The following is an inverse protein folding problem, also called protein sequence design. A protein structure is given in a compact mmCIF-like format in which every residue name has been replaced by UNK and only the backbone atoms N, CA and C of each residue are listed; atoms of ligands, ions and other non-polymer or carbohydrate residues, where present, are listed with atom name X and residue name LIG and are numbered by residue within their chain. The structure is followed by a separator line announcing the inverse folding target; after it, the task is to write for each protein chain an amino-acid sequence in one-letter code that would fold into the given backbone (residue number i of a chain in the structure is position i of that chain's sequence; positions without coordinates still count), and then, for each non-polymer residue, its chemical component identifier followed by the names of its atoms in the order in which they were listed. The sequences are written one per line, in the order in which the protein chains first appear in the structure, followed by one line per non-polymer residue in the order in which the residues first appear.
data_IF_135040801944
#
_entry.id   IF_135040801944
#
_cell.length_a   1.000
_cell.length_b   1.000
_cell.length_c   1.000
_cell.angle_alpha   90.00
_cell.angle_beta   90.00
_cell.angle_gamma   90.00
#
_symmetry.space_group_name_H-M   'P 1'
#
loop_
_entity.id
_entity.type
_entity.pdbx_description
1 polymer ?
#
# COMPACT_ATOMS: atom_id res chain seq x y z
N UNK A 1 4.73 -11.67 -3.85
CA UNK A 1 4.64 -11.30 -2.55
C UNK A 1 3.42 -12.40 -1.69
N UNK A 2 3.99 -12.71 -0.50
CA UNK A 2 3.26 -13.48 0.26
C UNK A 2 2.53 -12.92 1.54
N UNK A 3 1.18 -12.78 2.44
CA UNK A 3 0.76 -12.42 3.69
C UNK A 3 0.63 -13.85 4.19
N UNK A 4 0.81 -12.78 5.45
CA UNK A 4 0.28 -14.23 6.83
C UNK A 4 -1.32 -13.78 7.22
N UNK A 5 -1.77 -14.65 7.41
CA UNK A 5 -2.75 -14.17 8.27
C UNK A 5 -2.87 -15.55 9.64
N UNK A 6 -2.58 -15.00 10.69
CA UNK A 6 -2.45 -15.94 12.36
C UNK A 6 -1.79 -17.39 12.00
N UNK A 7 -0.60 -16.87 11.23
CA UNK A 7 0.26 -18.35 11.01
C UNK A 7 0.05 -19.05 10.14
N UNK A 8 -0.94 -19.25 9.13
CA UNK A 8 -1.55 -19.82 8.15
C UNK A 8 -0.93 -19.18 6.61
N UNK A 9 -1.04 -19.60 5.87
CA UNK A 9 -1.09 -19.16 4.21
C UNK A 9 -2.25 -18.47 4.17
N UNK A 10 -2.62 -17.20 3.64
CA UNK A 10 -3.80 -16.77 2.90
C UNK A 10 -4.76 -17.61 1.67
N UNK A 11 -5.60 -17.79 2.13
CA UNK A 11 -6.47 -18.65 1.24
C UNK A 11 -6.05 -18.94 -0.48
N UNK A 12 -5.92 -17.98 -1.09
CA UNK A 12 -5.08 -17.81 -2.28
C UNK A 12 -3.67 -18.77 -2.46
N UNK A 13 -3.17 -18.98 -1.18
CA UNK A 13 -1.44 -19.20 -1.35
C UNK A 13 -1.99 -20.82 -0.89
N UNK A 14 -2.59 -21.46 0.00
CA UNK A 14 -2.96 -22.71 0.30
C UNK A 14 -2.62 -23.53 -0.80
N UNK A 15 -2.82 -23.42 -1.89
CA UNK A 15 -3.19 -24.83 -3.10
C UNK A 15 -1.46 -24.75 -3.43
N UNK A 16 -0.76 -23.51 -3.25
CA UNK A 16 0.81 -23.80 -3.55
C UNK A 16 1.37 -23.73 -2.42
N UNK A 17 1.28 -24.07 -1.61
CA UNK A 17 2.13 -24.18 -0.55
C UNK A 17 1.85 -26.11 -0.47
N UNK A 18 0.70 -26.62 -0.61
CA UNK A 18 0.49 -28.05 -0.62
C UNK A 18 1.24 -28.42 -2.25
N UNK A 19 1.07 -27.75 -2.99
CA UNK A 19 1.78 -27.93 -3.89
C UNK A 19 3.31 -28.14 -3.82
N UNK A 20 3.85 -27.34 -3.08
CA UNK A 20 5.26 -27.41 -2.61
C UNK A 20 5.57 -28.50 -1.26
N UNK A 21 4.32 -28.83 -0.67
CA UNK A 21 4.62 -29.98 0.11
C UNK A 21 4.88 -31.33 -0.74
N UNK A 22 4.38 -31.53 -2.00
CA UNK A 22 4.49 -32.66 -2.32
C UNK A 22 6.24 -33.02 -2.96
N UNK A 23 6.64 -31.89 -2.73
CA UNK A 23 8.32 -31.90 -3.23
C UNK A 23 8.32 -31.83 -4.59
N UNK A 24 7.98 -31.06 -5.60
CA UNK A 24 8.19 -31.00 -6.84
C UNK A 24 9.58 -30.80 -7.55
N UNK A 25 9.94 -31.02 -8.04
CA UNK A 25 11.56 -30.77 -9.24
C UNK A 25 10.96 -29.45 -9.53
N UNK A 26 11.65 -28.34 -8.78
CA UNK A 26 11.59 -27.09 -9.87
C UNK A 26 12.91 -26.73 -10.32
N UNK A 27 12.75 -26.24 -11.56
CA UNK A 27 13.87 -25.44 -11.84
C UNK A 27 13.42 -24.36 -12.51
N UNK A 28 12.85 -23.36 -11.76
CA UNK A 28 12.43 -22.12 -11.94
C UNK A 28 13.72 -21.18 -11.13
N UNK A 29 13.91 -19.43 -11.53
CA UNK A 29 14.44 -18.56 -11.11
C UNK A 29 13.39 -17.81 -10.23
N UNK A 30 13.37 -17.70 -8.79
CA UNK A 30 12.41 -17.63 -8.57
C UNK A 30 12.98 -16.10 -7.07
N UNK A 31 11.64 -15.03 -6.31
CA UNK A 31 12.45 -14.42 -5.98
C UNK A 31 10.54 -14.30 -4.75
N UNK A 32 11.22 -14.25 -3.32
CA UNK A 32 9.92 -14.10 -2.40
C UNK A 32 10.22 -12.44 -1.64
N UNK A 33 9.10 -11.97 -1.54
CA UNK A 33 8.80 -10.76 -0.58
C UNK A 33 7.93 -11.24 0.06
N UNK A 34 8.29 -11.20 1.46
CA UNK A 34 7.12 -11.79 2.82
C UNK A 34 6.46 -10.69 3.07
N UNK A 35 5.27 -10.40 3.74
CA UNK A 35 4.49 -9.43 4.32
C UNK A 35 3.84 -10.30 5.54
N UNK A 36 4.93 -9.43 7.14
CA UNK A 36 4.72 -9.96 8.18
C UNK A 36 4.21 -8.30 8.90
N UNK A 37 3.94 -9.06 10.64
CA UNK A 37 3.99 -7.77 11.59
C UNK A 37 4.92 -8.16 12.61
N UNK A 38 5.82 -7.42 13.08
CA UNK A 38 6.30 -7.59 14.61
C UNK A 38 5.57 -7.98 15.53
N UNK A 39 4.40 -7.44 15.50
CA UNK A 39 2.91 -7.30 16.94
C UNK A 39 2.66 -8.80 17.08
N UNK A 40 3.06 -9.84 15.58
CA UNK A 40 2.58 -11.25 15.97
C UNK A 40 4.27 -12.07 15.92
N UNK A 41 4.51 -11.94 17.24
CA UNK A 41 5.99 -12.55 17.64
C UNK A 41 6.09 -13.82 17.24
N UNK A 42 5.52 -14.90 17.54
CA UNK A 42 5.26 -16.06 17.13
C UNK A 42 5.63 -16.82 15.70
N UNK A 43 4.78 -15.91 14.97
CA UNK A 43 4.77 -16.11 13.68
C UNK A 43 4.64 -14.69 12.74
N UNK A 44 5.64 -13.91 12.59
CA UNK A 44 6.56 -13.00 12.25
C UNK A 44 7.33 -13.64 11.18
N UNK A 45 6.86 -13.37 9.68
CA UNK A 45 7.29 -13.98 8.51
C UNK A 45 7.55 -15.29 8.42
N UNK A 46 6.79 -16.18 9.08
CA UNK A 46 6.95 -17.56 9.35
C UNK A 46 6.83 -18.39 7.74
N UNK A 47 5.63 -17.83 7.15
CA UNK A 47 5.49 -18.59 5.88
C UNK A 47 6.35 -17.81 4.76
N UNK A 48 6.51 -17.05 4.73
CA UNK A 48 7.30 -16.67 3.73
C UNK A 48 8.67 -16.93 3.80
N UNK A 49 8.98 -17.32 4.99
CA UNK A 49 10.49 -18.23 5.11
C UNK A 49 10.66 -19.74 4.52
N UNK A 50 9.17 -20.11 5.50
CA UNK A 50 9.13 -21.56 4.68
C UNK A 50 8.57 -21.46 3.20
N UNK A 51 7.85 -21.09 2.45
CA UNK A 51 8.03 -20.92 0.83
C UNK A 51 9.07 -20.90 0.11
N UNK A 52 10.07 -19.81 0.90
CA UNK A 52 11.77 -19.40 0.02
C UNK A 52 12.14 -20.62 0.57
N UNK A 53 12.32 -21.37 1.50
CA UNK A 53 12.88 -22.66 1.28
C UNK A 53 12.60 -24.12 1.09
N UNK A 54 11.31 -24.25 0.94
CA UNK A 54 10.57 -25.06 0.20
C UNK A 54 11.13 -24.93 -1.20
N UNK A 55 10.85 -23.52 -1.97
CA UNK A 55 10.95 -23.28 -3.39
C UNK A 55 12.52 -23.82 -3.70
N UNK A 56 13.69 -23.37 -2.34
CA UNK A 56 15.24 -23.67 -2.65
C UNK A 56 15.10 -25.14 -2.46
N UNK A 57 14.70 -25.65 -2.02
CA UNK A 57 14.94 -27.15 -1.74
C UNK A 57 14.41 -28.53 -3.03
N UNK A 58 13.18 -28.08 -3.54
CA UNK A 58 12.65 -28.21 -4.54
C UNK A 58 13.98 -27.97 -5.76
N UNK A 59 14.63 -26.71 -6.19
CA UNK A 59 15.55 -26.85 -6.83
C UNK A 59 15.36 -25.29 -7.28
N UNK A 60 14.52 -24.71 -7.13
CA UNK A 60 14.77 -23.48 -7.41
C UNK A 60 15.41 -22.39 -7.24
N UNK A 61 16.30 -21.65 -8.28
CA UNK A 61 17.19 -20.48 -7.78
C UNK A 61 17.22 -19.25 -7.25
N UNK A 62 17.29 -18.81 -6.19
CA UNK A 62 17.11 -17.45 -5.76
C UNK A 62 17.67 -16.58 -7.12
N UNK A 63 16.96 -15.17 -7.31
CA UNK A 63 17.26 -14.14 -7.94
C UNK A 63 18.24 -12.99 -6.87
N UNK A 64 16.93 -12.98 -5.55
CA UNK A 64 17.44 -11.82 -4.79
C UNK A 64 17.09 -12.34 -3.42
N UNK A 65 17.83 -11.92 -2.57
CA UNK A 65 17.25 -12.27 -1.01
C UNK A 65 16.50 -11.91 -0.77
N UNK A 66 15.55 -12.61 0.03
CA UNK A 66 13.68 -12.78 0.50
C UNK A 66 13.86 -11.24 0.94
N UNK A 67 12.74 -10.33 0.27
CA UNK A 67 12.33 -8.93 1.26
C UNK A 67 11.99 -9.01 2.56
N UNK A 68 11.66 -8.37 3.25
CA UNK A 68 10.50 -8.40 4.52
C UNK A 68 10.17 -7.19 4.67
N UNK A 69 8.64 -7.40 4.63
CA UNK A 69 7.26 -6.14 4.60
C UNK A 69 7.17 -6.10 6.44
N UNK A 70 7.45 -5.20 6.71
CA UNK A 70 7.03 -5.24 8.38
C UNK A 70 5.47 -4.53 8.28
N UNK A 71 4.25 -4.91 8.15
CA UNK A 71 3.38 -4.05 8.39
C UNK A 71 2.94 -2.59 9.54
N UNK A 72 3.66 -3.02 10.49
CA UNK A 72 4.01 -2.16 12.11
C UNK A 72 4.40 -1.30 11.82
N UNK A 73 5.87 -1.12 10.58
CA UNK A 73 6.52 -0.22 10.49
C UNK A 73 6.45 -0.19 8.89
N UNK A 74 7.53 0.15 8.46
CA UNK A 74 8.10 0.94 7.12
C UNK A 74 7.21 -0.03 6.18
N UNK A 75 6.36 -1.27 6.13
CA UNK A 75 6.14 -1.80 4.65
C UNK A 75 6.37 -1.12 3.47
N UNK A 76 5.89 -0.39 3.48
CA UNK A 76 5.93 0.17 1.87
C UNK A 76 7.71 0.61 1.20
N UNK A 77 8.39 1.15 2.31
CA UNK A 77 9.79 1.60 2.05
C UNK A 77 10.76 -0.25 1.90
N UNK A 78 10.31 -1.04 2.52
CA UNK A 78 10.74 -2.19 2.52
C UNK A 78 10.76 -2.91 1.33
N UNK A 79 9.05 -2.74 0.85
CA UNK A 79 8.57 -3.31 -0.58
C UNK A 79 9.43 -2.56 -1.80
N UNK A 80 9.66 -1.35 -1.51
CA UNK A 80 10.03 -0.05 -2.42
C UNK A 80 11.46 -0.67 -2.98
N UNK A 81 12.12 -0.51 -1.89
CA UNK A 81 13.89 -1.11 -2.10
C UNK A 81 14.22 -1.96 -2.42
N UNK A 82 13.24 -2.86 -2.11
CA UNK A 82 13.44 -4.55 -2.54
C UNK A 82 13.32 -4.73 -3.84
N UNK A 83 12.14 -4.27 -4.81
CA UNK A 83 11.18 -4.41 -5.85
C UNK A 83 12.92 -3.49 -6.57
N UNK A 84 13.29 -2.37 -6.23
CA UNK A 84 14.40 -2.03 -7.05
C UNK A 84 15.56 -2.67 -7.30
N UNK A 85 15.84 -3.39 -5.95
CA UNK A 85 16.96 -4.54 -6.64
C UNK A 85 17.17 -5.32 -7.03
N UNK A 86 15.67 -6.19 -7.07
CA UNK A 86 15.22 -6.73 -8.22
C UNK A 86 15.20 -6.51 -9.39
N UNK A 87 14.43 -5.12 -9.45
CA UNK A 87 14.81 -5.15 -10.94
C UNK A 87 16.18 -4.45 -11.31
N UNK A 88 17.05 -4.26 -10.40
CA UNK A 88 18.70 -3.79 -11.13
C UNK A 88 19.31 -5.01 -11.20
N UNK A 89 19.11 -6.24 -10.59
CA UNK A 89 19.58 -7.45 -11.02
C UNK A 89 19.49 -8.09 -12.54
N UNK A 90 17.64 -8.05 -12.55
CA UNK A 90 16.98 -8.38 -13.64
C UNK A 90 17.33 -8.08 -15.23
N UNK A 91 17.74 -6.56 -15.09
CA UNK A 91 18.23 -5.13 -15.67
C UNK A 91 19.40 -5.80 -16.26
N UNK A 92 20.74 -6.07 -15.71
CA UNK A 92 22.11 -7.04 -16.02
C UNK A 92 22.22 -7.58 -16.98
N UNK A 93 20.24 -8.88 -16.70
CA UNK A 93 20.64 -9.83 -17.96
C UNK A 93 19.61 -9.65 -19.26
N UNK A 94 19.61 -8.25 -19.26
CA UNK A 94 18.68 -7.62 -20.70
C UNK A 94 19.43 -6.54 -20.88
N UNK A 95 20.59 -7.29 -21.83
CA UNK A 95 21.45 -5.89 -23.38
C UNK A 95 20.80 -4.78 -22.83
N UNK A 96 20.75 -4.01 -21.82
CA UNK A 96 21.06 -1.97 -21.67
C UNK A 96 19.63 -1.60 -22.31
N UNK A 97 18.40 -2.34 -22.91
CA UNK A 97 16.87 -1.72 -23.63
C UNK A 97 16.63 -1.48 -22.40
N UNK A 98 16.86 -0.15 -22.20
CA UNK A 98 16.41 0.90 -21.41
C UNK A 98 14.96 0.85 -22.40
N UNK A 99 13.48 0.14 -22.04
CA UNK A 99 12.23 0.10 -22.34
C UNK A 99 11.80 0.95 -21.18
N UNK A 100 11.97 2.29 -21.25
CA UNK A 100 11.05 3.27 -20.51
C UNK A 100 9.97 3.11 -21.15
N UNK A 101 8.85 2.07 -20.69
CA UNK A 101 7.38 2.07 -20.77
C UNK A 101 7.10 3.46 -20.07
N UNK A 102 7.21 4.66 -20.87
CA UNK A 102 6.10 5.55 -20.88
C UNK A 102 4.64 4.88 -20.25
N UNK A 103 4.29 4.58 -19.60
CA UNK A 103 3.11 3.94 -19.17
C UNK A 103 2.21 5.48 -18.85
N UNK A 104 1.87 6.10 -20.10
CA UNK A 104 1.11 6.93 -20.18
C UNK A 104 -0.77 6.38 -19.45
N UNK A 105 -0.54 6.68 -18.35
CA UNK A 105 -1.96 6.74 -17.69
C UNK A 105 -2.65 7.91 -18.39
N UNK A 106 -3.23 8.16 -19.20
CA UNK A 106 -3.97 9.18 -20.07
C UNK A 106 -5.70 9.28 -18.94
N UNK A 107 -5.55 10.05 -18.74
CA UNK A 107 -6.90 10.68 -18.31
C UNK A 107 -7.96 11.31 -18.83
N UNK A 108 -8.43 10.62 -19.23
CA UNK A 108 -10.00 11.84 -20.14
C UNK A 108 -10.70 12.21 -19.14
N UNK A 109 -11.41 12.98 -18.98
CA UNK A 109 -12.41 13.83 -18.52
C UNK A 109 -13.49 13.63 -19.38
N UNK A 110 -14.10 12.51 -18.89
CA UNK A 110 -15.47 12.32 -19.69
C UNK A 110 -16.46 12.84 -18.62
N UNK A 111 -17.37 14.04 -18.94
CA UNK A 111 -18.43 14.64 -18.46
C UNK A 111 -19.75 13.68 -18.80
N UNK A 112 -19.65 12.47 -18.08
CA UNK A 112 -20.81 11.65 -18.15
C UNK A 112 -21.37 11.41 -15.83
N UNK A 113 -22.56 11.37 -15.97
CA UNK A 113 -23.24 10.94 -14.80
C UNK A 113 -22.97 9.38 -14.78
N UNK A 114 -21.81 8.72 -14.63
CA UNK A 114 -21.83 7.36 -14.59
C UNK A 114 -21.93 7.00 -13.17
N UNK A 115 -23.13 6.33 -12.77
CA UNK A 115 -23.36 6.12 -11.45
C UNK A 115 -21.70 4.42 -10.98
N UNK A 116 -20.68 4.97 -11.09
CA UNK A 116 -19.66 4.22 -10.59
C UNK A 116 -20.27 2.85 -9.50
N UNK A 117 -20.71 1.93 -9.85
CA UNK A 117 -21.20 0.57 -9.31
C UNK A 117 -21.77 0.86 -7.90
N UNK A 118 -22.94 1.30 -7.85
CA UNK A 118 -23.78 1.32 -6.35
C UNK A 118 -23.35 -0.22 -5.81
N UNK A 119 -22.99 -0.11 -4.96
CA UNK A 119 -23.06 -1.25 -3.60
C UNK A 119 -23.86 -1.30 -3.30
N UNK A 120 -25.12 -1.69 -3.27
CA UNK A 120 -26.55 -1.89 -3.26
C UNK A 120 -26.91 -2.79 -1.71
N UNK A 121 -25.99 -3.30 -1.33
CA UNK A 121 -26.16 -3.97 0.25
C UNK A 121 -25.07 -3.73 0.99
N UNK A 122 -26.25 -2.32 2.17
CA UNK A 122 -24.84 -1.48 3.46
C UNK A 122 -25.79 -2.22 4.61
N UNK A 123 -24.52 -2.38 5.33
CA UNK A 123 -24.44 -3.11 6.55
C UNK A 123 -25.11 -1.73 7.14
N UNK A 124 -25.69 -1.39 8.13
CA UNK A 124 -26.19 -0.13 9.24
C UNK A 124 -25.61 -0.21 10.45
N UNK A 125 -24.72 0.98 10.83
CA UNK A 125 -23.87 1.39 12.11
C UNK A 125 -24.80 1.56 13.12
N UNK A 126 -25.43 0.58 14.17
CA UNK A 126 -26.72 0.90 14.82
C UNK A 126 -25.80 1.80 16.19
N UNK A 127 -24.08 1.17 16.42
CA UNK A 127 -23.69 1.93 17.76
C UNK A 127 -21.97 1.81 17.52
N UNK A 128 -21.81 2.75 18.10
CA UNK A 128 -20.45 3.61 17.56
C UNK A 128 -19.62 3.90 18.81
N UNK A 129 -19.34 3.57 20.30
CA UNK A 129 -19.09 3.84 21.37
C UNK A 129 -17.32 3.90 21.58
N UNK A 130 -16.93 4.68 22.15
CA UNK A 130 -15.44 4.42 22.80
C UNK A 130 -15.31 3.63 23.74
N UNK A 131 -14.49 2.88 23.93
CA UNK A 131 -14.32 1.88 24.85
C UNK A 131 -12.84 2.02 25.61
N UNK A 132 -11.68 2.73 25.06
CA UNK A 132 -11.06 2.91 25.35
C UNK A 132 -10.24 4.30 24.91
N UNK A 133 -10.16 5.07 25.66
CA UNK A 133 -9.48 6.81 25.11
C UNK A 133 -7.87 6.67 24.60
N UNK A 134 -7.45 7.31 23.50
CA UNK A 134 -6.40 6.92 23.20
C UNK A 134 -5.01 7.50 24.49
N UNK A 135 -4.22 6.70 24.18
CA UNK A 135 -3.20 7.55 25.34
C UNK A 135 -1.86 6.87 24.82
N UNK A 136 -0.63 7.32 25.60
CA UNK A 136 0.83 6.78 25.55
C UNK A 136 0.54 5.35 25.09
N UNK A 137 0.21 4.51 25.62
CA UNK A 137 0.45 2.80 25.44
C UNK A 137 -0.54 2.58 23.92
N UNK A 138 -1.66 3.58 23.58
CA UNK A 138 -1.99 2.51 22.91
C UNK A 138 -3.38 3.47 21.81
N UNK A 139 -3.77 3.22 20.90
CA UNK A 139 -5.20 3.75 20.39
C UNK A 139 -6.15 3.53 20.26
N UNK A 140 -6.93 4.71 20.04
CA UNK A 140 -8.55 4.56 20.27
C UNK A 140 -8.91 3.15 20.59
N UNK A 141 -10.27 2.49 21.22
CA UNK A 141 -10.79 1.44 21.25
C UNK A 141 -12.01 1.63 21.19
N UNK A 142 -13.13 1.00 19.61
CA UNK A 142 -14.00 1.49 19.57
C UNK A 142 -14.73 -0.44 19.58
N UNK A 143 -15.94 -0.14 19.81
CA UNK A 143 -17.06 -1.30 20.02
C UNK A 143 -17.73 -0.67 18.65
N UNK A 144 -18.63 -1.09 17.94
CA UNK A 144 -19.12 -0.85 16.91
C UNK A 144 -20.28 -1.78 16.55
N UNK A 145 -21.36 -1.50 16.31
CA UNK A 145 -22.52 -2.75 16.05
C UNK A 145 -23.11 -2.52 14.88
N UNK A 146 -23.20 -3.08 13.98
CA UNK A 146 -23.86 -2.88 12.60
C UNK A 146 -24.99 -4.38 12.18
N UNK A 147 -25.93 -3.84 11.89
CA UNK A 147 -27.07 -4.72 11.66
C UNK A 147 -26.47 -4.92 9.76
N UNK A 148 -26.22 -6.58 9.99
CA UNK A 148 -25.71 -6.76 8.49
C UNK A 148 -27.60 -6.54 7.50
N UNK A 149 -26.78 -6.67 6.09
CA UNK A 149 -27.93 -6.42 5.07
C UNK A 149 -28.83 -8.41 5.44
N UNK A 150 -30.04 -7.49 4.74
CA UNK A 150 -31.33 -8.78 4.80
C UNK A 150 -30.78 -10.22 4.57
N UNK A 151 -29.76 -10.65 3.41
CA UNK A 151 -29.07 -11.57 2.42
C UNK A 151 -27.85 -12.11 3.33
N UNK A 152 -27.56 -11.79 4.19
CA UNK A 152 -26.12 -11.74 4.83
C UNK A 152 -26.85 -12.58 6.88
N UNK A 153 -25.87 -14.21 6.28
CA UNK A 153 -25.72 -14.73 7.79
C UNK A 153 -24.36 -14.45 8.11
N UNK A 154 -24.01 -14.70 9.25
CA UNK A 154 -22.55 -15.14 9.92
C UNK A 154 -22.73 -16.50 10.97
N UNK A 155 -21.55 -16.94 11.47
CA UNK A 155 -21.33 -17.39 12.65
C UNK A 155 -20.08 -16.71 13.75
N UNK A 156 -20.24 -17.15 14.66
CA UNK A 156 -18.92 -16.73 16.08
C UNK A 156 -17.40 -17.25 15.18
N UNK A 157 -16.83 -16.19 14.91
CA UNK A 157 -15.76 -16.54 14.16
C UNK A 157 -15.21 -15.78 12.87
N UNK A 158 -16.35 -15.84 12.22
CA UNK A 158 -16.39 -15.10 10.49
C UNK A 158 -15.89 -13.49 11.09
N UNK A 159 -15.36 -13.39 10.04
CA UNK A 159 -15.09 -11.64 9.53
C UNK A 159 -15.96 -11.27 8.29
N UNK A 160 -15.68 -9.47 8.92
CA UNK A 160 -16.52 -8.78 8.23
C UNK A 160 -15.68 -7.53 7.91
N UNK A 161 -15.70 -7.87 6.16
CA UNK A 161 -14.73 -7.03 5.33
C UNK A 161 -15.52 -5.84 5.40
N UNK A 162 -15.06 -4.76 5.60
CA UNK A 162 -15.39 -3.05 5.96
C UNK A 162 -14.54 -2.91 4.35
N UNK A 163 -15.25 -1.81 3.76
CA UNK A 163 -14.69 -1.08 2.15
C UNK A 163 -14.91 0.29 2.96
N UNK A 164 -13.79 1.24 3.22
CA UNK A 164 -13.64 2.20 3.34
C UNK A 164 -13.63 3.26 2.84
N UNK A 165 -13.71 4.51 3.31
CA UNK A 165 -13.96 6.35 2.15
C UNK A 165 -12.76 7.07 2.78
N UNK A 166 -12.17 7.55 1.93
CA UNK A 166 -11.26 8.35 1.99
C UNK A 166 -11.97 9.99 2.92
N UNK A 167 -11.26 10.61 3.90
CA UNK A 167 -12.12 11.67 4.69
C UNK A 167 -12.51 12.37 3.47
N UNK A 168 -13.37 13.01 3.39
CA UNK A 168 -14.12 14.42 3.26
C UNK A 168 -13.16 15.39 2.66
N UNK A 169 -12.77 15.64 3.99
CA UNK A 169 -11.48 17.09 3.60
C UNK A 169 -10.04 16.78 3.04
N UNK A 170 -9.81 15.37 2.93
CA UNK A 170 -8.24 15.26 1.97
C UNK A 170 -9.30 15.15 0.94
N UNK A 171 -10.18 14.59 0.20
CA UNK A 171 -10.33 14.70 -0.89
C UNK A 171 -10.85 15.98 -1.32
N UNK A 172 -11.71 17.30 -0.87
CA UNK A 172 -11.36 17.93 -1.07
C UNK A 172 -9.96 18.85 -1.12
N UNK A 173 -9.22 18.67 -0.47
CA UNK A 173 -7.45 19.40 -0.28
C UNK A 173 -7.00 18.69 -2.02
N UNK A 174 -7.05 17.32 -2.29
CA UNK A 174 -6.80 17.01 -3.63
C UNK A 174 -7.13 17.80 -4.43
N UNK A 175 -9.06 17.83 -4.32
CA UNK A 175 -9.48 18.46 -5.71
C UNK A 175 -8.90 19.97 -5.95
N UNK A 176 -8.77 20.85 -4.34
CA UNK A 176 -8.55 22.34 -4.31
C UNK A 176 -6.76 21.92 -4.88
N UNK A 177 -5.77 21.26 -4.66
CA UNK A 177 -4.87 21.27 -5.05
C UNK A 177 -3.78 20.69 -6.75
N UNK A 178 -5.17 20.66 -7.26
CA UNK A 178 -4.95 19.87 -8.55
C UNK A 178 -6.40 20.56 -9.36
N UNK A 179 -6.67 21.93 -9.21
CA UNK A 179 -7.85 22.67 -9.79
C UNK A 179 -8.78 21.75 -10.51
N UNK A 180 -9.32 20.57 -9.91
CA UNK A 180 -10.18 19.79 -10.42
C UNK A 180 -11.67 19.65 -9.81
N UNK A 181 -12.01 19.60 -10.97
CA UNK A 181 -14.05 19.55 -10.28
C UNK A 181 -14.29 18.46 -9.80
N UNK A 182 -15.57 18.42 -9.26
CA UNK A 182 -16.26 17.63 -8.14
C UNK A 182 -16.58 16.07 -8.68
N UNK A 183 -16.47 15.58 -10.24
CA UNK A 183 -16.32 14.93 -11.24
C UNK A 183 -15.15 13.61 -10.69
N UNK A 184 -14.15 14.39 -9.72
CA UNK A 184 -12.99 13.54 -9.72
C UNK A 184 -12.94 12.88 -8.30
N UNK A 185 -14.70 13.52 -7.61
CA UNK A 185 -14.58 12.86 -5.81
C UNK A 185 -14.76 11.40 -6.11
N UNK A 186 -15.37 10.66 -6.71
CA UNK A 186 -15.64 9.48 -6.29
C UNK A 186 -14.59 8.23 -6.24
N UNK A 187 -13.31 8.46 -7.40
CA UNK A 187 -12.32 8.43 -7.53
C UNK A 187 -11.57 8.63 -6.55
N UNK A 188 -11.33 9.35 -6.17
CA UNK A 188 -10.72 10.09 -5.00
C UNK A 188 -11.03 9.63 -3.43
N UNK A 189 -12.87 9.25 -3.45
CA UNK A 189 -13.22 8.61 -1.94
C UNK A 189 -12.90 7.32 -2.20
N UNK A 190 -12.96 6.97 -2.78
CA UNK A 190 -13.07 5.26 -2.88
C UNK A 190 -12.26 4.34 -3.59
N UNK A 191 -11.26 5.13 -4.44
CA UNK A 191 -10.26 4.07 -5.46
C UNK A 191 -9.05 3.93 -5.28
N UNK A 192 -8.16 5.02 -4.45
CA UNK A 192 -6.86 5.34 -3.75
C UNK A 192 -6.64 5.58 -2.62
N UNK A 193 -5.50 4.95 -1.65
CA UNK A 193 -5.05 5.44 -0.56
C UNK A 193 -4.75 7.08 -0.54
N UNK A 194 -5.35 8.07 0.00
CA UNK A 194 -4.56 9.22 -0.11
C UNK A 194 -3.83 9.67 1.85
N UNK A 195 -4.14 8.69 2.39
CA UNK A 195 -3.64 8.83 3.90
C UNK A 195 -2.15 8.29 4.30
N UNK A 196 -2.00 7.86 3.25
CA UNK A 196 -0.52 7.12 3.03
C UNK A 196 0.75 7.81 3.24
N UNK A 197 1.30 7.37 4.23
CA UNK A 197 2.86 7.84 4.30
C UNK A 197 3.82 7.81 3.28
N UNK A 198 4.18 9.31 3.04
CA UNK A 198 5.23 9.54 1.38
C UNK A 198 5.94 8.76 1.70
N UNK A 199 6.65 7.79 0.57
CA UNK A 199 7.68 7.04 0.75
C UNK A 199 9.04 7.77 0.08
N UNK A 200 10.40 7.31 1.01
CA UNK A 200 11.38 7.89 0.49
C UNK A 200 11.77 8.11 -0.84
N UNK A 201 11.47 7.28 -1.75
CA UNK A 201 11.39 7.26 -3.34
C UNK A 201 10.72 8.43 -3.99
N UNK A 202 9.46 8.52 -3.03
CA UNK A 202 8.57 9.56 -3.62
C UNK A 202 9.03 10.78 -2.97
N UNK A 203 9.42 10.91 -1.82
CA UNK A 203 10.28 12.13 -1.36
C UNK A 203 11.33 12.16 -2.76
N UNK A 204 11.95 11.69 -2.77
CA UNK A 204 13.14 11.72 -4.10
C UNK A 204 12.94 12.38 -5.76
N UNK A 205 11.76 11.75 -5.76
CA UNK A 205 10.83 11.67 -6.95
C UNK A 205 10.26 13.70 -7.08
N UNK A 206 9.72 13.55 -6.04
CA UNK A 206 9.11 15.03 -5.68
C UNK A 206 10.16 16.11 -5.61
N UNK A 207 11.12 16.18 -5.18
CA UNK A 207 12.10 16.91 -5.01
C UNK A 207 12.78 17.30 -6.34
N UNK A 208 12.44 16.38 -7.56
CA UNK A 208 13.00 16.80 -8.78
C UNK A 208 12.10 17.26 -9.91
N UNK A 209 11.14 17.91 -9.35
CA UNK A 209 9.72 18.38 -9.75
C UNK A 209 9.51 19.67 -9.07
N UNK A 210 10.41 20.53 -8.13
CA UNK A 210 10.48 21.22 -7.64
C UNK A 210 11.15 22.45 -7.82
N UNK A 211 10.54 23.54 -8.36
CA UNK A 211 11.71 25.06 -8.99
C UNK A 211 12.58 25.48 -8.29
N UNK A 212 12.09 25.59 -6.59
CA UNK A 212 13.07 26.09 -5.72
C UNK A 212 14.10 24.86 -5.39
N UNK A 213 14.94 25.58 -5.86
CA UNK A 213 16.26 24.86 -5.22
C UNK A 213 16.84 24.82 -3.41
N UNK A 214 15.87 25.51 -2.56
CA UNK A 214 15.92 25.29 -1.38
C UNK A 214 14.76 24.08 -0.66
N UNK A 215 13.65 24.30 -1.34
CA UNK A 215 12.79 23.57 -1.14
C UNK A 215 13.06 22.07 -1.97
N UNK A 216 13.88 22.01 -2.82
CA UNK A 216 14.86 20.50 -3.17
C UNK A 216 15.42 20.41 -2.38
N UNK A 217 16.45 20.90 -1.42
CA UNK A 217 17.06 20.49 -0.63
C UNK A 217 15.99 20.02 0.48
N UNK A 218 15.36 20.88 1.23
CA UNK A 218 14.57 20.30 2.31
C UNK A 218 14.17 18.69 2.53
N UNK A 219 13.34 19.15 0.96
CA UNK A 219 12.73 17.87 0.61
C UNK A 219 13.40 16.49 0.59
N UNK A 220 14.46 16.36 -0.16
CA UNK A 220 15.56 15.84 0.09
C UNK A 220 15.98 14.88 1.26
N UNK A 221 16.36 16.19 2.62
CA UNK A 221 16.54 16.22 3.70
C UNK A 221 15.44 14.87 4.43
N UNK A 222 14.12 14.81 4.13
CA UNK A 222 12.92 14.43 4.55
C UNK A 222 13.55 12.93 4.39
N UNK A 223 14.10 12.09 3.32
CA UNK A 223 14.59 10.73 2.61
C UNK A 223 15.85 10.41 3.65
N UNK A 224 16.64 11.69 4.63
CA UNK A 224 17.40 10.90 5.52
C UNK A 224 17.27 10.13 6.80
N UNK A 225 17.85 10.90 7.33
CA UNK A 225 17.94 10.49 8.95
C UNK A 225 16.44 10.74 9.80
N UNK A 226 15.95 11.48 9.19
CA UNK A 226 14.39 12.61 9.92
C UNK A 226 13.64 12.34 9.63
N UNK A 227 13.55 10.78 8.43
CA UNK A 227 12.33 10.64 7.73
C UNK A 227 11.11 9.45 9.17
N UNK A 228 12.07 8.66 9.99
CA UNK A 228 11.11 8.27 11.15
C UNK A 228 10.12 8.83 11.70
N UNK A 229 10.85 9.90 12.11
CA UNK A 229 10.08 10.97 13.32
C UNK A 229 9.19 12.03 12.46
N UNK A 230 9.62 12.64 11.29
CA UNK A 230 9.18 13.92 10.26
C UNK A 230 7.76 13.14 9.40
N UNK A 231 8.14 12.20 8.73
CA UNK A 231 7.17 11.37 7.76
C UNK A 231 6.44 10.19 8.49
N UNK A 232 7.11 9.31 8.91
CA UNK A 232 6.58 8.25 9.51
C UNK A 232 5.35 8.32 10.75
N UNK A 233 5.87 8.89 11.77
CA UNK A 233 5.31 8.64 13.30
C UNK A 233 3.90 9.93 12.78
N UNK A 234 4.37 11.13 12.48
CA UNK A 234 3.51 12.05 11.80
C UNK A 234 2.41 11.59 10.67
N UNK A 235 2.81 10.40 9.81
CA UNK A 235 1.83 10.39 9.11
C UNK A 235 1.86 11.17 7.67
N UNK A 236 3.24 12.25 7.12
CA UNK A 236 2.96 12.75 6.24
C UNK A 236 2.83 12.50 4.73
N UNK A 237 1.75 12.56 4.05
CA UNK A 237 1.61 11.97 3.14
C UNK A 237 2.51 12.88 1.31
N UNK A 238 2.06 12.28 0.23
CA UNK A 238 2.30 12.86 -0.43
C UNK A 238 1.48 14.68 -0.72
N UNK A 239 0.28 14.86 -0.03
CA UNK A 239 -0.19 15.83 -0.76
C UNK A 239 -0.18 16.79 0.09
N UNK A 240 0.73 16.39 2.00
CA UNK A 240 1.33 17.29 2.66
C UNK A 240 2.37 18.49 2.38
N UNK A 241 3.57 17.02 1.43
CA UNK A 241 4.66 17.52 1.03
C UNK A 241 4.13 18.39 0.07
N UNK A 242 3.11 18.27 -1.25
CA UNK A 242 2.72 19.21 -1.89
C UNK A 242 2.29 20.70 -1.56
N UNK A 243 1.26 20.54 -0.20
CA UNK A 243 1.26 21.89 0.33
C UNK A 243 2.18 22.87 1.40
N UNK A 244 2.88 21.86 1.52
CA UNK A 244 3.85 23.10 2.29
C UNK A 244 5.16 23.36 1.49
N UNK A 245 5.52 22.83 0.11
CA UNK A 245 6.84 23.21 -0.70
C UNK A 245 5.37 23.74 -2.32
N UNK A 246 5.77 24.57 -2.18
CA UNK A 246 4.16 24.77 -3.44
C UNK A 246 5.35 24.79 -4.89
N UNK A 247 6.37 24.45 -4.95
CA UNK A 247 7.26 25.05 -6.40
C UNK A 247 7.37 23.61 -7.08
N UNK A 248 6.56 22.95 -6.16
CA UNK A 248 6.46 21.48 -6.94
C UNK A 248 5.58 20.64 -7.93
N UNK A 249 5.75 20.92 -8.73
CA UNK A 249 4.81 20.73 -10.27
C UNK A 249 4.74 19.23 -10.73
N UNK A 250 4.01 18.83 -9.71
CA UNK A 250 3.22 17.44 -9.87
C UNK A 250 1.75 17.36 -10.94
N UNK A 251 1.74 16.37 -11.55
CA UNK A 251 0.43 16.74 -12.73
C UNK A 251 -0.54 15.84 -11.81
N UNK A 252 -1.65 16.28 -12.15
CA UNK A 252 -2.79 15.00 -11.49
C UNK A 252 -2.67 13.59 -11.72
N UNK A 253 -2.76 13.20 -12.66
CA UNK A 253 -1.66 11.98 -13.46
C UNK A 253 -0.67 11.22 -13.09
N UNK A 254 0.38 11.86 -12.48
CA UNK A 254 1.90 11.43 -11.90
C UNK A 254 1.20 11.17 -10.69
N UNK A 255 0.29 12.67 -9.80
CA UNK A 255 -0.05 11.82 -8.40
C UNK A 255 -0.83 10.97 -8.32
N UNK A 256 -1.80 10.42 -9.25
CA UNK A 256 -2.36 9.20 -8.86
C UNK A 256 -1.50 8.34 -8.99
N UNK A 257 -0.88 7.95 -9.81
CA UNK A 257 0.06 6.67 -9.97
C UNK A 257 0.83 6.72 -9.30
N UNK A 258 1.17 7.70 -7.88
CA UNK A 258 1.70 7.64 -7.04
C UNK A 258 1.25 6.98 -6.04
N UNK A 259 0.06 6.70 -5.63
CA UNK A 259 -1.19 6.51 -4.84
C UNK A 259 -1.22 4.83 -5.27
N UNK A 260 -1.16 4.29 -4.26
CA UNK A 260 -1.91 2.72 -4.00
C UNK A 260 -3.49 2.76 -4.16
N UNK A 261 -3.63 1.36 -4.71
CA UNK A 261 -5.11 1.15 -4.47
C UNK A 261 -5.91 1.38 -3.27
N UNK A 262 -7.29 1.83 -2.59
CA UNK A 262 -7.68 1.48 -1.31
C UNK A 262 -7.92 0.23 -1.50
N UNK A 263 -7.85 -0.53 0.18
CA UNK A 263 -7.87 -1.47 0.00
C UNK A 263 -9.45 -1.93 0.70
N UNK A 264 -10.13 -3.03 0.82
CA UNK A 264 -11.09 -3.79 1.54
C UNK A 264 -10.21 -4.99 2.65
#
# INVERSE_FOLDING_TARGET
MIALYEGKSCETAKQFVAYLESKPKLEINYAVFGAGNHDWVNTYQKIPIYIDQMIENAGGTRIIERGIGDSAGDFYGAFEAWKENLFRILRKDTNNQNVISEEKLSIEIVNTKRNLGQITDFGIVLQNKILIEANEIGPTVRHVEIKLPKRQTYRTGDYLAVLPTNPIEIVYRVLKRFHLSVSAFDILSGYVELAQPISRKQVETLATLCKNEKEQINIRNLSGDVYENEILTKRISILDVLELYRSCELSFPQYLRMLPSLRI
#
